data_IF_666914760512
#
_entry.id   IF_666914760512
#
_cell.length_a   1.000
_cell.length_b   1.000
_cell.length_c   1.000
_cell.angle_alpha   90.00
_cell.angle_beta   90.00
_cell.angle_gamma   90.00
#
_symmetry.space_group_name_H-M   'P 1'
#
loop_
_entity.id
_entity.type
_entity.pdbx_description
1 polymer ?
#
# COMPACT_ATOMS: atom_id res chain seq x y z
N UNK A 1 2.84 -4.30 2.21
CA UNK A 1 4.56 -3.17 1.90
C UNK A 1 4.46 -3.06 0.06
N UNK A 2 4.36 -1.63 -0.08
CA UNK A 2 5.07 -1.25 -1.06
C UNK A 2 6.13 -1.82 -1.75
N UNK A 3 5.86 -2.68 -3.01
CA UNK A 3 7.54 -3.41 -3.36
C UNK A 3 8.37 -2.66 -3.40
N UNK A 4 9.95 -2.67 -3.02
CA UNK A 4 11.02 -1.69 -3.68
C UNK A 4 11.52 -2.11 -4.23
N UNK A 5 11.72 -3.72 -4.97
CA UNK A 5 12.27 -3.86 -5.91
C UNK A 5 11.28 -5.19 -7.02
N UNK A 6 12.08 -4.89 -8.30
CA UNK A 6 11.36 -6.49 -8.79
C UNK A 6 12.76 -6.17 -9.99
N UNK A 7 12.30 -8.00 -10.48
CA UNK A 7 13.33 -8.56 -11.16
C UNK A 7 12.69 -9.74 -11.66
N UNK A 8 13.06 -9.62 -13.14
CA UNK A 8 12.62 -10.81 -14.02
C UNK A 8 13.63 -11.61 -14.96
N UNK A 9 13.62 -12.48 -14.89
CA UNK A 9 14.49 -13.05 -16.29
C UNK A 9 14.16 -13.84 -17.81
N UNK A 10 14.70 -12.73 -18.33
CA UNK A 10 13.30 -13.18 -20.04
C UNK A 10 14.15 -14.20 -20.65
N UNK A 11 14.09 -14.46 -21.77
CA UNK A 11 14.76 -15.14 -22.76
C UNK A 11 14.08 -14.74 -24.27
N UNK A 12 15.19 -14.17 -24.56
CA UNK A 12 15.19 -13.34 -26.36
C UNK A 12 15.88 -14.10 -27.14
N UNK A 13 15.57 -13.49 -28.61
CA UNK A 13 16.65 -14.18 -29.69
C UNK A 13 17.69 -13.48 -29.40
N UNK A 14 19.10 -13.92 -29.54
CA UNK A 14 20.15 -13.51 -29.24
C UNK A 14 20.35 -12.49 -30.33
N UNK A 15 20.25 -12.08 -31.43
CA UNK A 15 20.15 -11.06 -32.15
C UNK A 15 18.88 -9.78 -31.71
N UNK A 16 18.46 -9.59 -30.85
CA UNK A 16 17.85 -8.51 -30.06
C UNK A 16 18.21 -8.41 -28.63
N UNK A 17 19.36 -9.47 -27.85
CA UNK A 17 19.95 -8.61 -26.88
C UNK A 17 19.86 -7.18 -26.55
N UNK A 18 20.98 -7.02 -27.15
CA UNK A 18 21.53 -5.52 -26.74
C UNK A 18 20.56 -4.51 -27.43
N UNK A 19 19.15 -4.60 -28.07
CA UNK A 19 18.17 -3.84 -28.31
C UNK A 19 17.16 -3.97 -27.02
N UNK A 20 17.39 -5.15 -26.36
CA UNK A 20 16.65 -4.68 -25.24
C UNK A 20 17.25 -4.16 -23.90
N UNK A 21 18.43 -4.53 -24.29
CA UNK A 21 19.21 -3.43 -23.01
C UNK A 21 19.44 -2.56 -23.21
N UNK A 22 19.24 -1.71 -24.40
CA UNK A 22 19.35 -0.18 -24.86
C UNK A 22 17.83 0.41 -24.69
N UNK A 23 16.59 -0.41 -24.81
CA UNK A 23 15.30 -0.31 -24.52
C UNK A 23 15.14 -0.28 -22.90
N UNK A 24 15.79 -0.74 -22.39
CA UNK A 24 15.78 -0.50 -20.84
C UNK A 24 16.43 0.74 -20.56
N UNK A 25 17.72 0.98 -20.73
CA UNK A 25 18.00 1.85 -20.89
C UNK A 25 17.28 3.67 -21.07
N UNK A 26 16.63 3.50 -21.73
CA UNK A 26 15.84 4.14 -22.88
C UNK A 26 14.68 4.44 -21.87
N UNK A 27 13.94 3.51 -21.55
CA UNK A 27 13.11 3.92 -19.77
C UNK A 27 13.67 3.91 -18.61
N UNK A 28 14.98 4.11 -18.35
CA UNK A 28 15.82 4.46 -17.32
C UNK A 28 15.47 5.99 -17.76
N UNK A 29 15.85 6.81 -18.44
CA UNK A 29 15.92 7.91 -18.63
C UNK A 29 14.47 8.75 -18.96
N UNK A 30 13.49 7.96 -18.83
CA UNK A 30 11.89 8.15 -18.82
C UNK A 30 11.77 8.34 -17.10
N UNK A 31 12.05 7.17 -16.14
CA UNK A 31 11.66 7.21 -15.29
C UNK A 31 12.48 8.25 -14.57
N UNK A 32 13.42 8.56 -14.50
CA UNK A 32 14.21 9.55 -13.99
C UNK A 32 13.63 10.96 -14.15
N UNK A 33 13.14 11.20 -15.36
CA UNK A 33 12.80 12.64 -15.43
C UNK A 33 11.21 12.65 -15.09
N UNK A 34 10.60 11.45 -15.32
CA UNK A 34 9.04 11.54 -14.49
C UNK A 34 8.93 11.53 -12.74
N UNK A 35 10.15 10.87 -12.30
CA UNK A 35 10.25 10.75 -10.91
C UNK A 35 11.37 11.78 -10.19
N UNK A 36 11.86 12.67 -11.25
CA UNK A 36 12.42 13.80 -10.55
C UNK A 36 12.26 14.18 -9.05
N UNK A 37 12.93 14.54 -8.10
CA UNK A 37 12.72 14.93 -6.98
C UNK A 37 11.57 14.09 -6.43
N UNK A 38 11.18 12.97 -6.68
CA UNK A 38 10.66 12.25 -5.55
C UNK A 38 11.25 10.77 -5.44
N UNK A 39 11.90 10.10 -6.61
CA UNK A 39 12.72 8.76 -6.47
C UNK A 39 13.91 8.73 -7.25
N UNK A 40 14.73 9.93 -6.18
CA UNK A 40 16.22 10.05 -7.35
C UNK A 40 16.72 8.86 -7.49
N UNK A 41 16.77 7.53 -6.45
CA UNK A 41 17.57 6.24 -6.60
C UNK A 41 17.08 5.51 -7.53
N UNK A 42 16.00 5.72 -8.33
CA UNK A 42 15.08 5.18 -8.98
C UNK A 42 16.39 4.17 -9.85
N UNK A 43 16.26 2.93 -9.92
CA UNK A 43 17.20 1.97 -11.04
C UNK A 43 15.87 1.49 -11.92
N UNK A 44 16.21 1.75 -13.17
CA UNK A 44 15.63 0.35 -14.45
C UNK A 44 16.45 0.18 -15.26
N UNK A 45 16.79 -0.93 -15.20
CA UNK A 45 18.07 -1.89 -16.31
C UNK A 45 18.09 -3.20 -16.58
N UNK A 46 18.61 -3.13 -17.73
CA UNK A 46 18.67 -5.24 -17.92
C UNK A 46 20.61 -5.33 -18.17
N UNK A 47 20.32 -6.56 -18.22
CA UNK A 47 21.81 -6.85 -18.04
C UNK A 47 21.38 -8.73 -18.62
N UNK A 48 22.77 -8.91 -19.58
CA UNK A 48 23.05 -10.79 -19.81
C UNK A 48 23.53 -11.25 -18.13
N UNK A 49 22.59 -12.34 -18.45
CA UNK A 49 22.56 -13.05 -17.25
C UNK A 49 22.69 -14.76 -18.13
N UNK A 50 22.61 -15.62 -16.83
CA UNK A 50 22.81 -17.28 -17.02
C UNK A 50 21.02 -17.82 -17.44
N UNK A 51 21.03 -18.64 -18.62
CA UNK A 51 19.64 -19.27 -18.94
C UNK A 51 18.92 -19.85 -18.20
N UNK A 52 17.74 -19.76 -17.13
CA UNK A 52 16.57 -20.01 -16.28
C UNK A 52 16.56 -21.68 -16.31
N UNK A 53 16.95 -22.11 -15.53
CA UNK A 53 16.25 -23.66 -15.41
C UNK A 53 15.41 -24.15 -16.02
N UNK A 54 14.00 -23.05 -16.09
CA UNK A 54 12.39 -23.46 -16.43
C UNK A 54 11.98 -22.24 -16.86
N UNK A 55 11.35 -22.03 -17.91
CA UNK A 55 10.58 -20.72 -17.96
C UNK A 55 9.16 -20.94 -17.83
N UNK A 56 7.76 -20.15 -17.70
CA UNK A 56 6.71 -20.04 -17.78
C UNK A 56 6.18 -20.34 -18.94
N UNK A 57 4.79 -21.13 -19.10
CA UNK A 57 4.01 -21.85 -20.38
C UNK A 57 4.06 -20.48 -20.82
N UNK A 58 4.17 -20.15 -22.10
CA UNK A 58 3.56 -19.01 -22.98
C UNK A 58 2.28 -18.83 -22.49
N UNK A 59 1.62 -19.16 -22.71
CA UNK A 59 -0.26 -19.13 -22.17
C UNK A 59 0.14 -18.38 -20.56
N UNK A 60 0.80 -19.41 -19.29
CA UNK A 60 0.76 -18.93 -18.45
C UNK A 60 1.51 -17.34 -18.05
N UNK A 61 2.57 -16.84 -18.84
CA UNK A 61 3.31 -15.37 -19.38
C UNK A 61 2.02 -14.92 -19.72
N UNK A 62 1.75 -14.64 -21.28
CA UNK A 62 0.59 -13.95 -21.43
C UNK A 62 -0.35 -13.88 -20.61
N UNK A 63 -1.23 -14.87 -19.87
CA UNK A 63 -2.26 -14.01 -18.59
C UNK A 63 -1.43 -13.42 -17.40
N UNK A 64 -0.70 -13.80 -16.96
CA UNK A 64 -0.03 -13.03 -16.15
C UNK A 64 0.31 -11.31 -16.49
N UNK A 65 0.99 -11.63 -17.66
CA UNK A 65 1.37 -9.79 -18.45
C UNK A 65 0.27 -9.14 -18.58
N UNK A 66 -0.73 -9.91 -18.69
CA UNK A 66 -1.76 -9.18 -19.49
C UNK A 66 -2.66 -9.19 -18.11
N UNK A 67 -2.95 -9.51 -17.20
CA UNK A 67 -3.60 -9.63 -15.68
C UNK A 67 -3.23 -8.72 -15.33
N UNK A 68 -1.29 -8.30 -15.21
CA UNK A 68 -0.50 -7.27 -14.22
C UNK A 68 -1.25 -5.84 -15.05
N UNK A 69 -1.48 -6.03 -16.23
CA UNK A 69 -1.07 -4.44 -17.14
C UNK A 69 -2.41 -3.97 -16.75
N UNK A 70 -3.36 -5.53 -16.55
CA UNK A 70 -4.96 -4.86 -16.81
C UNK A 70 -5.37 -4.55 -15.47
N UNK A 71 -4.78 -5.21 -14.25
CA UNK A 71 -5.19 -4.68 -12.32
C UNK A 71 -4.94 -3.60 -12.28
N UNK A 72 -5.87 -2.84 -11.69
CA UNK A 72 -5.50 -1.54 -11.15
C UNK A 72 -4.33 -1.95 -9.88
N UNK A 73 -3.77 -0.77 -10.14
CA UNK A 73 -2.59 -0.60 -9.11
C UNK A 73 -2.89 0.96 -9.08
N UNK A 74 -2.38 1.42 -7.47
CA UNK A 74 -2.41 2.98 -6.86
C UNK A 74 -3.86 3.42 -6.25
N UNK A 75 -4.04 4.46 -6.20
CA UNK A 75 -5.04 5.19 -5.49
C UNK A 75 -6.53 5.47 -6.84
N UNK A 76 -7.31 4.68 -6.20
CA UNK A 76 -8.22 4.45 -7.30
C UNK A 76 -9.43 5.66 -6.75
N UNK A 77 -9.08 6.30 -5.22
CA UNK A 77 -10.44 6.92 -5.21
C UNK A 77 -9.89 7.78 -4.00
N UNK A 78 -10.26 9.08 -4.14
CA UNK A 78 -10.01 10.35 -3.02
C UNK A 78 -11.02 10.72 -2.08
N UNK A 79 -10.76 10.39 -0.89
CA UNK A 79 -11.98 11.44 0.05
C UNK A 79 -11.70 12.69 0.26
N UNK A 80 -12.91 13.30 -0.47
CA UNK A 80 -13.28 14.59 -0.93
C UNK A 80 -14.23 15.28 0.29
N UNK A 81 -12.66 15.71 1.36
CA UNK A 81 -13.99 16.62 2.28
C UNK A 81 -13.95 17.82 2.03
N UNK A 82 -15.40 18.16 1.69
CA UNK A 82 -16.06 18.98 0.84
C UNK A 82 -15.79 20.82 1.36
N UNK A 83 -15.19 20.84 2.19
CA UNK A 83 -14.78 22.04 2.25
C UNK A 83 -13.08 22.75 2.28
N UNK A 84 -12.30 21.76 2.03
CA UNK A 84 -10.56 22.39 1.53
C UNK A 84 -9.85 21.39 0.74
N UNK A 85 -9.53 21.07 -0.33
CA UNK A 85 -8.83 20.46 -1.07
C UNK A 85 -7.11 19.81 -0.17
N UNK A 86 -6.54 20.76 0.59
CA UNK A 86 -5.57 20.44 1.33
C UNK A 86 -5.63 19.81 2.52
N UNK A 87 -7.05 19.03 2.59
CA UNK A 87 -7.37 18.25 3.46
C UNK A 87 -8.04 16.72 2.84
N UNK A 88 -7.54 16.50 1.28
CA UNK A 88 -8.03 15.35 0.62
C UNK A 88 -7.29 14.21 1.27
N UNK A 89 -7.93 13.11 1.65
CA UNK A 89 -7.25 11.95 1.72
C UNK A 89 -6.86 10.71 0.64
N UNK A 90 -6.28 9.66 0.63
CA UNK A 90 -6.93 8.84 0.05
C UNK A 90 -7.73 7.73 0.86
N UNK A 91 -8.99 7.19 0.10
CA UNK A 91 -9.98 6.74 0.50
C UNK A 91 -9.51 5.32 0.07
N UNK A 92 -9.43 5.06 -0.92
CA UNK A 92 -9.39 3.48 -1.73
C UNK A 92 -8.24 3.34 -2.53
N UNK A 93 -7.35 2.47 -2.38
CA UNK A 93 -6.11 2.04 -3.34
C UNK A 93 -6.00 0.91 -3.13
N UNK A 94 -5.20 0.03 -4.35
CA UNK A 94 -4.26 -1.20 -4.29
C UNK A 94 -3.43 -0.57 -4.56
N UNK A 95 -2.43 -2.07 -4.48
CA UNK A 95 -1.18 -2.51 -4.52
C UNK A 95 -0.97 -3.59 -5.15
N UNK A 96 -0.07 -3.73 -5.83
CA UNK A 96 0.76 -5.09 -6.60
C UNK A 96 1.93 -4.94 -5.67
N UNK A 97 1.60 -5.78 -4.55
CA UNK A 97 2.33 -6.30 -3.33
C UNK A 97 3.32 -7.14 -4.13
N UNK A 98 3.07 -8.52 -5.06
CA UNK A 98 4.56 -9.32 -5.12
C UNK A 98 3.71 -9.97 -6.23
N UNK A 99 4.59 -10.02 -7.46
CA UNK A 99 4.69 -11.44 -8.06
C UNK A 99 5.79 -12.36 -8.14
N UNK A 100 5.49 -13.65 -8.62
CA UNK A 100 6.37 -14.95 -8.53
C UNK A 100 6.04 -15.69 -8.90
N UNK A 101 7.07 -16.23 -9.53
CA UNK A 101 6.87 -17.21 -10.23
C UNK A 101 7.79 -18.90 -9.56
N UNK A 102 7.26 -19.85 -10.24
CA UNK A 102 7.64 -21.28 -9.58
C UNK A 102 8.28 -22.34 -10.49
N UNK A 103 8.98 -23.01 -10.20
CA UNK A 103 9.33 -23.91 -11.57
C UNK A 103 8.74 -24.56 -12.18
N UNK A 104 7.66 -25.16 -11.43
CA UNK A 104 6.46 -25.78 -11.69
C UNK A 104 5.64 -24.85 -12.55
N UNK A 105 5.92 -24.05 -13.26
CA UNK A 105 5.28 -23.31 -14.85
C UNK A 105 4.43 -22.73 -14.21
N UNK A 106 4.11 -22.30 -12.65
CA UNK A 106 2.86 -21.16 -12.09
C UNK A 106 3.37 -20.18 -11.97
N UNK A 107 2.46 -19.11 -11.93
CA UNK A 107 2.54 -17.88 -11.12
C UNK A 107 1.78 -17.65 -9.94
N UNK A 108 2.09 -16.42 -8.81
CA UNK A 108 1.50 -16.08 -7.93
C UNK A 108 1.37 -14.29 -8.03
N UNK A 109 0.15 -14.27 -7.65
CA UNK A 109 0.08 -12.35 -7.60
C UNK A 109 -0.63 -11.91 -6.13
N UNK A 110 0.06 -11.41 -5.91
CA UNK A 110 -0.82 -10.71 -4.46
C UNK A 110 -0.83 -9.40 -4.43
N UNK A 111 -2.17 -8.84 -4.38
CA UNK A 111 -2.87 -7.65 -4.52
C UNK A 111 -2.98 -7.15 -3.03
N UNK A 112 -2.82 -6.01 -2.72
CA UNK A 112 -3.56 -5.44 -1.36
C UNK A 112 -4.72 -4.71 -1.36
N UNK A 113 -5.58 -4.69 -1.10
CA UNK A 113 -6.79 -3.40 -1.07
C UNK A 113 -6.90 -3.02 0.04
N UNK A 114 -7.26 -1.88 0.21
CA UNK A 114 -7.21 -1.31 1.34
C UNK A 114 -8.23 0.30 1.12
N UNK A 115 -9.08 0.48 1.98
CA UNK A 115 -10.28 1.40 1.90
C UNK A 115 -10.40 2.10 3.50
N UNK A 116 -11.27 2.91 3.35
CA UNK A 116 -11.89 3.69 4.71
C UNK A 116 -13.63 3.26 4.29
N UNK A 117 -13.52 2.32 3.64
CA UNK A 117 -15.24 2.13 3.00
C UNK A 117 -15.29 0.58 3.08
N UNK A 118 -15.93 -0.32 3.86
CA UNK A 118 -16.55 -1.46 3.16
C UNK A 118 -16.43 -2.14 1.92
N UNK A 119 -17.98 -1.07 1.46
CA UNK A 119 -18.57 -1.35 0.10
C UNK A 119 -17.77 -0.92 -0.80
N UNK A 120 -16.73 -0.17 -0.76
CA UNK A 120 -15.61 0.00 -1.76
C UNK A 120 -14.29 -0.62 -2.10
N UNK A 121 -14.00 -0.90 -0.73
CA UNK A 121 -12.85 -2.20 -0.33
C UNK A 121 -13.44 -3.17 -1.75
N UNK A 122 -14.83 -3.88 -0.90
CA UNK A 122 -15.14 -5.04 -1.77
C UNK A 122 -15.64 -4.86 -3.02
N UNK A 123 -15.91 -3.94 -3.33
CA UNK A 123 -15.96 -3.54 -4.61
C UNK A 123 -14.56 -3.30 -5.86
N UNK A 124 -13.73 -2.65 -5.31
CA UNK A 124 -12.45 -2.47 -6.36
C UNK A 124 -11.62 -4.47 -5.87
N UNK A 125 -11.92 -5.32 -4.81
CA UNK A 125 -11.10 -6.29 -4.89
C UNK A 125 -12.02 -7.05 -5.52
N UNK A 126 -13.53 -7.10 -5.76
CA UNK A 126 -14.60 -7.83 -6.46
C UNK A 126 -13.84 -7.65 -8.49
N UNK A 127 -13.53 -5.91 -8.91
CA UNK A 127 -12.87 -5.41 -10.25
C UNK A 127 -11.74 -6.61 -10.22
N UNK A 128 -10.54 -6.59 -9.16
CA UNK A 128 -9.14 -7.04 -9.25
C UNK A 128 -9.66 -8.54 -9.65
N UNK A 129 -10.46 -9.35 -8.76
CA UNK A 129 -10.85 -10.52 -9.02
C UNK A 129 -11.11 -10.87 -10.42
N UNK A 130 -11.92 -10.51 -10.85
CA UNK A 130 -12.36 -9.98 -11.92
C UNK A 130 -11.88 -10.44 -13.40
N UNK A 131 -10.56 -9.31 -13.38
CA UNK A 131 -9.30 -9.08 -14.14
C UNK A 131 -8.57 -10.45 -14.22
N UNK A 132 -7.83 -10.97 -12.54
CA UNK A 132 -7.03 -12.60 -12.36
C UNK A 132 -8.17 -13.77 -12.93
N UNK A 133 -9.42 -13.65 -12.52
CA UNK A 133 -10.31 -15.19 -13.14
C UNK A 133 -10.37 -15.15 -14.38
N UNK A 134 -10.51 -13.52 -15.39
CA UNK A 134 -10.41 -13.65 -16.87
C UNK A 134 -9.05 -14.35 -17.56
N UNK A 135 -8.11 -14.20 -16.79
CA UNK A 135 -6.91 -14.41 -16.75
C UNK A 135 -6.65 -16.34 -16.38
N UNK A 136 -7.88 -16.80 -16.11
CA UNK A 136 -7.74 -18.29 -15.54
C UNK A 136 -6.86 -18.54 -14.38
N UNK A 137 -6.46 -17.70 -13.65
CA UNK A 137 -6.15 -17.39 -12.20
C UNK A 137 -7.11 -18.29 -11.05
N UNK A 138 -6.85 -18.80 -10.39
CA UNK A 138 -8.09 -18.83 -8.87
C UNK A 138 -7.10 -17.63 -8.11
N UNK A 139 -8.89 -16.73 -7.38
CA UNK A 139 -8.43 -16.02 -6.55
C UNK A 139 -8.91 -16.04 -5.33
N UNK A 140 -8.17 -16.05 -4.38
CA UNK A 140 -8.04 -16.48 -2.84
C UNK A 140 -8.48 -14.78 -2.20
N UNK A 141 -9.47 -14.73 -1.51
CA UNK A 141 -9.52 -13.68 -0.39
C UNK A 141 -8.72 -14.11 0.72
N UNK A 142 -7.39 -13.51 1.33
CA UNK A 142 -6.92 -13.72 3.05
C UNK A 142 -6.78 -12.48 3.74
N UNK A 143 -6.61 -12.58 5.08
CA UNK A 143 -6.06 -11.46 6.02
C UNK A 143 -7.07 -10.32 5.75
N UNK A 144 -8.33 -10.44 5.82
CA UNK A 144 -9.46 -8.97 5.24
C UNK A 144 -9.70 -8.71 7.21
N UNK A 145 -9.69 -7.24 7.22
CA UNK A 145 -10.67 -6.84 8.49
C UNK A 145 -11.25 -5.92 7.81
N UNK A 146 -12.15 -5.50 8.77
CA UNK A 146 -13.02 -4.37 8.36
C UNK A 146 -12.19 -2.73 8.30
N UNK A 147 -13.07 -1.42 7.68
CA UNK A 147 -12.71 -0.54 7.68
C UNK A 147 -13.40 0.06 9.08
N UNK A 148 -12.56 0.79 9.42
CA UNK A 148 -12.35 1.65 10.51
C UNK A 148 -12.62 2.77 11.11
N UNK A 149 -13.48 3.61 11.39
CA UNK A 149 -13.68 5.23 11.31
C UNK A 149 -14.63 5.18 12.92
N UNK A 150 -14.40 6.96 13.04
CA UNK A 150 -14.72 7.50 14.40
C UNK A 150 -15.24 8.72 14.15
N UNK A 151 -16.89 8.81 14.24
CA UNK A 151 -16.58 10.75 14.06
C UNK A 151 -15.96 11.53 14.88
N UNK A 152 -15.71 12.99 14.33
CA UNK A 152 -15.00 13.90 14.53
C UNK A 152 -15.72 14.65 15.94
N UNK A 153 -16.34 14.35 16.14
CA UNK A 153 -17.33 14.92 17.26
C UNK A 153 -17.59 13.83 18.85
N UNK A 154 -16.76 12.88 18.21
CA UNK A 154 -17.07 11.91 18.88
C UNK A 154 -16.18 11.63 20.40
N UNK A 155 -17.32 11.42 21.71
CA UNK A 155 -16.40 12.27 23.28
C UNK A 155 -14.77 11.99 22.95
N UNK A 156 -14.26 10.39 22.87
CA UNK A 156 -13.30 10.40 23.19
C UNK A 156 -12.06 11.22 22.10
N UNK A 157 -12.50 11.33 20.94
CA UNK A 157 -11.95 12.67 20.15
C UNK A 157 -11.77 14.21 20.86
N UNK A 158 -13.10 14.69 21.32
CA UNK A 158 -12.77 15.53 22.18
C UNK A 158 -12.12 15.77 23.33
N UNK A 159 -12.14 14.49 23.85
CA UNK A 159 -11.37 14.21 25.32
C UNK A 159 -9.73 14.42 24.74
N UNK A 160 -9.36 14.14 23.72
CA UNK A 160 -8.04 14.24 23.28
C UNK A 160 -7.90 15.46 22.40
N UNK A 161 -8.59 15.95 22.13
CA UNK A 161 -8.32 17.61 21.43
C UNK A 161 -8.79 18.31 23.17
N UNK A 162 -8.99 18.31 24.07
CA UNK A 162 -8.79 18.53 25.23
C UNK A 162 -7.59 18.77 25.79
N UNK A 163 -7.10 16.95 25.88
CA UNK A 163 -5.98 16.94 26.47
C UNK A 163 -4.80 18.06 25.88
N UNK A 164 -5.13 17.65 24.61
CA UNK A 164 -3.63 19.05 23.62
C UNK A 164 -4.87 19.42 22.37
N UNK A 165 -4.73 20.68 22.59
CA UNK A 165 -5.19 21.93 21.02
C UNK A 165 -4.75 21.70 19.78
N UNK A 166 -3.15 21.05 20.45
CA UNK A 166 -2.62 21.06 19.27
C UNK A 166 -2.68 20.12 18.46
N UNK A 167 -3.09 19.05 18.47
CA UNK A 167 -3.66 17.94 18.18
C UNK A 167 -4.33 17.76 16.64
N UNK A 168 -4.06 17.54 15.37
CA UNK A 168 -4.64 17.02 14.60
C UNK A 168 -5.29 16.16 14.03
N UNK A 169 -6.66 16.09 13.67
CA UNK A 169 -7.12 14.64 13.27
C UNK A 169 -6.68 14.38 12.02
N UNK A 170 -6.48 13.11 11.35
CA UNK A 170 -6.13 12.42 10.60
C UNK A 170 -7.18 11.37 10.34
N UNK A 171 -7.37 10.98 9.03
CA UNK A 171 -7.38 9.85 8.11
C UNK A 171 -6.70 9.44 7.69
N UNK A 172 -6.52 7.97 7.37
CA UNK A 172 -5.90 7.15 7.08
C UNK A 172 -6.98 5.62 6.46
N UNK A 173 -6.07 5.40 5.20
CA UNK A 173 -6.89 4.09 4.87
C UNK A 173 -5.97 2.91 4.79
N UNK A 174 -5.00 3.29 5.89
CA UNK A 174 -3.99 2.08 6.78
C UNK A 174 -4.69 0.75 7.09
N UNK A 175 -4.38 -0.34 7.10
CA UNK A 175 -4.92 -1.36 8.43
C UNK A 175 -4.08 -0.84 9.84
N UNK A 176 -4.76 -0.75 10.47
CA UNK A 176 -4.81 -0.56 12.01
C UNK A 176 -5.42 -1.69 12.66
N UNK A 177 -4.81 -2.09 13.73
CA UNK A 177 -5.28 -2.86 15.03
C UNK A 177 -7.02 -2.30 15.26
N UNK A 178 -6.61 -1.17 15.23
CA UNK A 178 -8.30 -0.78 15.47
C UNK A 178 -9.23 -1.27 14.79
N UNK A 179 -9.15 -1.41 13.03
CA UNK A 179 -10.20 -2.01 12.95
C UNK A 179 -10.44 -3.90 13.26
N UNK A 180 -9.41 -3.97 13.61
CA UNK A 180 -9.67 -5.87 14.16
C UNK A 180 -10.52 -5.52 15.05
N UNK A 181 -10.45 -4.31 16.16
CA UNK A 181 -10.67 -4.20 17.63
C UNK A 181 -12.25 -3.84 17.19
N UNK A 182 -12.79 -2.72 16.40
CA UNK A 182 -14.01 -2.17 16.16
C UNK A 182 -15.29 -3.53 15.73
N UNK A 183 -14.15 -4.59 14.68
CA UNK A 183 -15.16 -5.47 14.35
C UNK A 183 -15.92 -6.75 15.90
N UNK A 184 -14.65 -6.78 16.82
CA UNK A 184 -15.67 -7.04 17.59
C UNK A 184 -16.14 -6.48 19.04
N UNK A 185 -15.58 -5.15 18.85
CA UNK A 185 -16.48 -4.16 19.93
C UNK A 185 -16.87 -2.76 19.37
N UNK A 186 -18.46 -3.19 18.57
CA UNK A 186 -18.87 -2.19 17.51
C UNK A 186 -19.23 -0.81 18.59
N UNK A 187 -19.27 -1.39 19.66
CA UNK A 187 -19.45 0.17 20.52
C UNK A 187 -18.71 1.08 21.34
N UNK A 188 -17.28 0.47 20.79
CA UNK A 188 -16.15 0.67 21.30
C UNK A 188 -15.64 2.14 20.68
N UNK A 189 -15.31 3.17 21.03
CA UNK A 189 -14.81 4.33 20.46
C UNK A 189 -13.15 3.80 20.55
N UNK A 190 -12.76 4.53 19.63
CA UNK A 190 -11.09 3.89 19.25
C UNK A 190 -10.29 5.29 18.76
N UNK A 191 -9.27 5.71 19.01
CA UNK A 191 -8.30 6.50 18.06
C UNK A 191 -7.07 5.68 18.21
N UNK A 192 -5.99 6.26 17.48
CA UNK A 192 -4.92 5.83 17.28
C UNK A 192 -4.25 7.00 17.36
N UNK A 193 -3.31 7.04 18.31
CA UNK A 193 -2.20 8.44 18.76
C UNK A 193 -0.88 7.26 18.85
N UNK A 194 0.52 7.98 18.47
CA UNK A 194 1.73 7.79 18.74
C UNK A 194 3.00 8.54 19.19
N UNK A 195 3.99 8.44 19.12
CA UNK A 195 5.13 9.16 18.70
C UNK A 195 5.35 9.73 17.03
N UNK A 196 6.16 10.23 17.09
CA UNK A 196 6.54 10.61 15.50
C UNK A 196 7.22 9.28 15.01
N UNK A 197 6.95 9.00 14.00
CA UNK A 197 7.55 7.75 13.28
C UNK A 197 8.78 7.89 11.93
N UNK A 198 9.84 7.91 11.78
CA UNK A 198 9.95 8.40 10.19
C UNK A 198 10.40 7.19 9.96
N UNK A 199 10.57 7.23 8.13
CA UNK A 199 10.46 5.71 6.94
C UNK A 199 9.82 4.69 7.44
N UNK A 200 8.84 4.42 8.14
CA UNK A 200 7.85 3.02 8.50
C UNK A 200 8.27 2.15 7.80
N UNK A 201 8.24 1.18 8.21
CA UNK A 201 8.28 -0.24 7.28
C UNK A 201 9.99 -0.08 6.56
N UNK A 202 10.82 0.28 6.68
CA UNK A 202 11.74 0.53 6.39
C UNK A 202 13.39 -0.02 7.06
N UNK A 203 14.36 -0.36 6.60
CA UNK A 203 15.28 -0.49 7.33
C UNK A 203 16.02 0.99 8.16
N UNK A 204 15.61 1.72 7.79
CA UNK A 204 15.70 3.65 8.25
C UNK A 204 14.61 3.88 9.10
N UNK A 205 13.86 2.96 9.58
CA UNK A 205 12.70 2.99 10.32
C UNK A 205 12.94 3.68 12.01
N UNK A 206 12.86 4.57 11.86
CA UNK A 206 13.07 5.81 13.61
C UNK A 206 12.49 6.82 13.72
N UNK A 207 12.13 6.37 15.49
CA UNK A 207 11.50 6.75 16.36
C UNK A 207 11.68 8.85 16.88
N UNK A 208 11.56 9.64 16.80
CA UNK A 208 11.41 10.92 17.43
C UNK A 208 11.86 11.06 18.56
N UNK A 209 12.71 10.82 19.54
CA UNK A 209 12.85 10.33 21.20
C UNK A 209 11.85 11.69 22.04
N UNK A 210 12.42 12.45 21.58
CA UNK A 210 11.29 13.54 22.68
C UNK A 210 9.76 13.42 21.82
N UNK A 211 8.93 12.98 21.09
CA UNK A 211 7.93 12.95 20.79
C UNK A 211 7.43 11.43 21.79
N UNK A 212 8.28 10.73 22.25
CA UNK A 212 7.78 9.67 22.95
C UNK A 212 8.15 10.26 24.36
N UNK A 213 8.39 11.38 25.07
CA UNK A 213 8.09 11.72 26.54
C UNK A 213 6.39 12.82 26.23
N UNK A 214 6.30 13.48 24.77
CA UNK A 214 5.00 14.40 24.86
C UNK A 214 3.86 13.02 24.72
N UNK A 215 4.16 11.83 23.79
CA UNK A 215 3.47 10.88 23.83
C UNK A 215 2.36 10.32 25.02
N UNK A 216 3.68 10.01 25.67
CA UNK A 216 3.22 9.78 27.12
C UNK A 216 2.62 10.37 28.30
N UNK A 217 2.85 11.70 28.43
CA UNK A 217 1.81 12.86 29.08
C UNK A 217 0.44 12.83 27.84
N UNK A 218 0.41 13.26 26.98
CA UNK A 218 -0.40 13.24 26.42
C UNK A 218 -1.74 11.86 26.66
N UNK A 219 -1.27 10.51 26.57
CA UNK A 219 -1.77 9.61 27.24
C UNK A 219 -2.24 9.47 28.32
N UNK A 220 -1.80 9.93 29.42
CA UNK A 220 -1.77 9.96 30.69
C UNK A 220 -2.76 11.11 31.19
N UNK A 221 -2.96 12.71 30.03
CA UNK A 221 -4.02 13.18 30.60
C UNK A 221 -5.04 12.70 29.74
N UNK A 222 -5.36 11.63 28.52
CA UNK A 222 -6.48 11.58 28.32
C UNK A 222 -7.14 10.65 28.85
N UNK A 223 -6.24 9.02 29.75
CA UNK A 223 -6.68 7.93 30.42
C UNK A 223 -6.91 8.80 31.59
N UNK A 224 -6.33 9.86 32.87
CA UNK A 224 -6.68 10.34 33.95
C UNK A 224 -7.33 11.74 33.98
N UNK A 225 -7.42 12.19 33.13
CA UNK A 225 -7.76 13.86 33.03
C UNK A 225 -6.75 14.75 33.55
N UNK A 226 -6.72 15.97 33.47
CA UNK A 226 -5.98 16.98 34.53
C UNK A 226 -5.48 16.40 35.97
N UNK A 227 -5.21 15.99 36.59
CA UNK A 227 -5.17 16.10 37.98
C UNK A 227 -4.55 17.55 38.02
N UNK A 228 -5.48 18.57 38.45
CA UNK A 228 -5.41 19.87 39.48
C UNK A 228 -3.84 19.70 40.35
#
# INVERSE_FOLDING_TARGET
AIPRRASAVITVPSEVVDSVIDEAAYFQLIYRDEFEGIEPDLIFSAERTELPAALLPVEVQDDLINSVEAAFDGVWRWSHMQSNPENSHVDTSSNLASVRTFPEGKAEVLMLVRSMDEDRKRALASSLQSVFMLAGARVDFCAAYDAWSIPADAPLVKQALQADPSLKLSQVHCGLECGVISEKYPEMQIISIGPSIHHPHSPLESVEVESVAHFWQLLNKIIYGKKE
#
